data_IF_846335072156
#
_entry.id   IF_846335072156
#
_cell.length_a   1.000
_cell.length_b   1.000
_cell.length_c   1.000
_cell.angle_alpha   90.00
_cell.angle_beta   90.00
_cell.angle_gamma   90.00
#
_symmetry.space_group_name_H-M   'P 1'
#
loop_
_entity.id
_entity.type
_entity.pdbx_description
1 polymer ?
#
# COMPACT_ATOMS: atom_id res chain seq x y z
N UNK A 1 11.87 44.10 53.67
CA UNK A 1 11.19 44.52 52.54
C UNK A 1 10.88 43.67 51.64
N UNK A 2 9.10 43.59 51.63
CA UNK A 2 8.55 43.28 50.62
C UNK A 2 8.91 41.67 49.84
N UNK A 3 7.74 40.72 50.44
CA UNK A 3 7.13 39.70 49.55
C UNK A 3 6.33 40.96 48.61
N UNK A 4 5.66 40.17 47.24
CA UNK A 4 3.98 39.72 47.53
C UNK A 4 4.08 38.43 46.89
N UNK A 5 2.88 37.75 47.33
CA UNK A 5 1.55 37.06 46.27
C UNK A 5 1.91 36.59 45.47
N UNK A 6 1.91 34.91 46.52
CA UNK A 6 1.44 33.61 46.14
C UNK A 6 -0.17 33.67 45.56
N UNK A 7 -0.35 33.25 44.04
CA UNK A 7 -1.97 32.71 43.30
C UNK A 7 -2.23 31.76 43.60
N UNK A 8 -3.09 31.75 44.26
CA UNK A 8 -4.31 30.26 44.57
C UNK A 8 -4.72 30.27 43.60
N UNK A 9 -4.57 28.88 42.78
CA UNK A 9 -5.08 28.00 42.04
C UNK A 9 -6.32 27.42 42.81
N UNK A 10 -7.67 27.52 42.53
CA UNK A 10 -8.80 26.31 43.15
C UNK A 10 -8.64 25.32 42.48
N UNK A 11 -8.58 23.90 42.80
CA UNK A 11 -8.93 22.98 42.13
C UNK A 11 -10.58 22.80 41.77
N UNK A 12 -10.90 22.68 40.72
CA UNK A 12 -12.35 22.06 40.02
C UNK A 12 -12.30 20.76 40.29
N UNK A 13 -13.06 19.89 41.08
CA UNK A 13 -13.57 18.98 41.35
C UNK A 13 -14.48 18.53 40.39
N UNK A 14 -14.23 18.36 38.99
CA UNK A 14 -15.13 17.87 38.21
C UNK A 14 -15.57 16.04 38.15
N UNK A 15 -16.78 15.63 39.08
CA UNK A 15 -17.16 14.35 39.46
C UNK A 15 -18.22 14.38 38.74
N UNK A 16 -17.82 13.49 37.34
CA UNK A 16 -18.71 12.92 36.84
C UNK A 16 -19.28 11.59 37.51
N UNK A 17 -20.64 11.60 37.83
CA UNK A 17 -21.26 10.86 38.32
C UNK A 17 -21.65 9.50 36.95
N UNK A 18 -21.06 8.57 37.44
CA UNK A 18 -21.59 6.86 35.98
C UNK A 18 -22.82 7.03 36.63
N UNK A 19 -23.80 6.65 36.35
CA UNK A 19 -24.81 6.07 37.03
C UNK A 19 -24.81 4.44 36.25
N UNK A 20 -24.19 3.68 37.07
CA UNK A 20 -24.54 1.98 36.55
C UNK A 20 -25.92 1.29 37.35
N UNK A 21 -27.13 1.19 36.33
CA UNK A 21 -28.33 0.78 37.13
C UNK A 21 -28.47 -0.65 36.49
N UNK A 22 -27.95 -1.27 37.47
CA UNK A 22 -28.29 -3.20 37.25
C UNK A 22 -29.55 -3.21 38.36
N UNK A 23 -30.42 -4.31 37.08
CA UNK A 23 -31.69 -4.57 37.84
C UNK A 23 -31.27 -5.80 37.28
N UNK A 24 -31.32 -7.16 38.10
CA UNK A 24 -31.13 -8.38 38.49
C UNK A 24 -33.00 -8.84 38.12
N UNK A 25 -32.98 -10.73 38.30
CA UNK A 25 -34.12 -11.36 38.17
C UNK A 25 -35.56 -10.70 37.21
N UNK A 26 -36.64 -12.25 36.38
CA UNK A 26 -36.08 -13.63 36.75
C UNK A 26 -37.30 -13.33 36.12
N UNK A 27 -37.47 -14.76 35.16
CA UNK A 27 -38.31 -16.14 35.10
C UNK A 27 -39.74 -15.57 33.66
N UNK A 28 -39.46 -16.96 32.93
CA UNK A 28 -40.29 -17.21 32.09
C UNK A 28 -42.05 -16.70 31.10
N UNK A 29 -41.47 -17.82 29.83
CA UNK A 29 -42.55 -17.33 29.04
C UNK A 29 -41.83 -18.32 27.79
N UNK A 30 -41.76 -19.39 27.85
CA UNK A 30 -41.98 -20.49 26.51
C UNK A 30 -42.95 -20.16 25.79
N UNK A 31 -42.17 -19.86 24.38
CA UNK A 31 -42.92 -19.42 23.29
C UNK A 31 -42.55 -20.71 22.49
N UNK A 32 -43.40 -21.37 22.04
CA UNK A 32 -43.26 -22.79 21.27
C UNK A 32 -43.08 -21.81 19.29
N UNK A 33 -42.47 -21.89 18.71
CA UNK A 33 -42.74 -22.07 17.04
C UNK A 33 -42.16 -22.77 16.31
N UNK A 34 -43.40 -23.93 16.11
CA UNK A 34 -43.08 -24.41 15.73
C UNK A 34 -42.70 -24.73 13.92
N UNK A 35 -41.87 -25.30 13.84
CA UNK A 35 -40.84 -25.01 12.04
C UNK A 35 -41.83 -26.18 10.94
N UNK A 36 -42.13 -24.72 10.03
CA UNK A 36 -42.79 -25.12 8.99
C UNK A 36 -41.90 -24.55 8.05
N UNK A 37 -40.87 -25.78 7.85
CA UNK A 37 -39.80 -26.20 6.61
C UNK A 37 -40.92 -25.58 5.07
N UNK A 38 -40.83 -24.23 4.53
CA UNK A 38 -40.93 -23.88 3.41
C UNK A 38 -40.20 -24.03 2.34
N UNK A 39 -40.15 -25.18 2.02
CA UNK A 39 -38.88 -25.19 0.23
C UNK A 39 -39.72 -23.99 -0.65
N UNK A 40 -38.88 -22.99 -0.81
CA UNK A 40 -39.04 -22.62 -2.08
C UNK A 40 -38.18 -22.86 -3.00
N UNK A 41 -39.59 -23.83 -3.74
CA UNK A 41 -39.04 -23.99 -5.19
C UNK A 41 -38.64 -22.78 -6.03
N UNK A 42 -37.45 -22.56 -6.39
CA UNK A 42 -37.23 -21.65 -7.32
C UNK A 42 -37.43 -21.87 -8.59
N UNK A 43 -38.27 -21.27 -9.29
CA UNK A 43 -39.28 -21.19 -10.62
C UNK A 43 -38.18 -20.20 -11.57
N UNK A 44 -37.32 -21.58 -12.15
CA UNK A 44 -36.36 -20.92 -13.09
C UNK A 44 -37.01 -20.19 -14.34
N UNK A 45 -37.65 -19.11 -14.13
CA UNK A 45 -38.13 -18.72 -15.15
C UNK A 45 -36.58 -18.30 -16.41
N UNK A 46 -36.57 -19.22 -17.36
CA UNK A 46 -35.46 -18.98 -18.79
C UNK A 46 -36.42 -17.35 -18.92
N UNK A 47 -36.07 -16.39 -18.43
CA UNK A 47 -36.70 -15.26 -19.18
C UNK A 47 -35.27 -14.73 -20.09
N UNK A 48 -35.43 -15.25 -21.17
CA UNK A 48 -34.59 -14.93 -22.67
C UNK A 48 -35.03 -13.24 -22.61
N UNK A 49 -33.96 -12.50 -22.28
CA UNK A 49 -33.95 -11.21 -21.70
C UNK A 49 -33.81 -10.68 -23.38
N UNK A 50 -34.91 -10.34 -24.17
CA UNK A 50 -34.92 -9.70 -25.63
C UNK A 50 -33.34 -8.39 -25.33
N UNK A 51 -32.15 -9.01 -26.16
CA UNK A 51 -30.69 -8.11 -25.85
C UNK A 51 -31.28 -6.78 -26.64
N UNK A 52 -32.08 -5.28 -26.02
CA UNK A 52 -31.96 -4.69 -26.62
C UNK A 52 -30.48 -4.20 -27.07
N UNK A 53 -29.74 -3.81 -28.08
CA UNK A 53 -28.50 -3.87 -28.83
C UNK A 53 -28.17 -2.66 -28.55
N UNK A 54 -27.72 -2.09 -27.72
CA UNK A 54 -27.64 -0.64 -27.28
C UNK A 54 -26.74 -0.23 -28.39
N UNK A 55 -26.18 1.22 -29.18
CA UNK A 55 -25.19 0.78 -30.24
C UNK A 55 -24.23 1.34 -29.81
N UNK A 56 -23.68 0.97 -28.59
CA UNK A 56 -22.41 0.90 -28.05
C UNK A 56 -21.84 -0.07 -27.74
N UNK A 57 -20.35 -0.31 -28.30
CA UNK A 57 -19.59 -0.95 -27.80
C UNK A 57 -19.08 -1.06 -26.71
N UNK A 58 -19.11 -2.00 -25.59
CA UNK A 58 -18.56 -2.03 -24.33
C UNK A 58 -17.09 -2.73 -24.21
N UNK A 59 -16.41 -2.10 -23.51
CA UNK A 59 -14.32 -2.18 -23.44
C UNK A 59 -13.95 -2.48 -21.97
N UNK A 60 -13.41 -3.33 -21.70
CA UNK A 60 -12.93 -3.17 -20.22
C UNK A 60 -11.31 -2.68 -20.39
N UNK A 61 -11.10 -2.25 -19.22
CA UNK A 61 -9.83 -1.72 -19.77
C UNK A 61 -9.18 -1.75 -18.05
N UNK A 62 -7.67 -2.15 -17.72
CA UNK A 62 -7.11 -2.53 -16.44
C UNK A 62 -5.89 -1.22 -16.28
N UNK A 63 -6.12 -0.61 -15.45
CA UNK A 63 -5.26 0.30 -14.53
C UNK A 63 -4.04 -0.30 -13.99
N UNK A 64 -3.16 -1.55 -14.16
CA UNK A 64 -2.21 -1.89 -13.42
C UNK A 64 -1.86 -1.30 -12.99
N UNK A 65 -1.30 -0.80 -11.45
CA UNK A 65 -0.45 -0.44 -11.13
C UNK A 65 0.96 -1.75 -9.96
N UNK A 66 1.83 -1.34 -10.20
CA UNK A 66 3.46 -1.33 -9.21
C UNK A 66 3.15 -0.41 -8.22
N UNK A 67 3.32 -1.33 -7.09
CA UNK A 67 3.60 -0.86 -5.90
C UNK A 67 4.80 -0.05 -5.92
N UNK A 68 5.20 1.70 -4.62
CA UNK A 68 6.61 1.52 -4.55
C UNK A 68 6.69 0.21 -3.23
N UNK A 69 7.99 0.02 -3.70
CA UNK A 69 8.94 -0.98 -3.34
C UNK A 69 10.19 -0.15 -2.19
N UNK A 70 10.43 1.02 -1.91
CA UNK A 70 11.07 1.56 -1.01
C UNK A 70 10.18 2.86 -0.63
N UNK A 71 10.46 3.11 0.82
CA UNK A 71 10.28 4.56 1.28
C UNK A 71 10.30 5.21 0.63
N UNK A 72 9.47 6.59 0.52
CA UNK A 72 9.82 7.95 0.16
C UNK A 72 11.28 8.42 0.74
N UNK A 73 11.37 9.47 -0.05
CA UNK A 73 13.23 9.96 0.72
C UNK A 73 12.04 11.58 1.82
N UNK A 74 12.88 11.95 2.98
CA UNK A 74 12.27 12.85 3.79
C UNK A 74 12.44 14.50 3.38
N UNK A 75 10.82 14.75 3.47
CA UNK A 75 11.49 16.14 3.08
C UNK A 75 12.16 16.95 4.59
N UNK A 76 12.92 18.09 4.18
CA UNK A 76 13.96 18.59 4.97
C UNK A 76 13.14 19.18 6.36
N UNK A 77 12.08 19.55 6.28
CA UNK A 77 10.86 19.75 7.63
C UNK A 77 10.67 18.30 8.23
N UNK A 78 10.29 16.93 7.51
CA UNK A 78 10.27 15.71 8.14
C UNK A 78 11.90 15.09 9.20
N UNK A 79 12.78 15.66 8.01
CA UNK A 79 14.18 15.07 8.91
C UNK A 79 14.29 16.10 10.06
N UNK A 80 13.99 17.30 10.30
CA UNK A 80 13.90 18.20 11.54
C UNK A 80 13.15 17.93 12.67
N UNK A 81 11.60 17.33 12.23
CA UNK A 81 10.72 16.70 13.51
C UNK A 81 11.27 15.68 13.70
N UNK A 82 12.17 14.87 12.81
CA UNK A 82 12.41 13.43 13.23
C UNK A 82 13.59 13.33 14.32
N UNK A 83 14.73 14.30 14.03
CA UNK A 83 14.99 14.84 15.02
C UNK A 83 14.86 15.33 16.32
N UNK A 84 13.83 16.10 15.98
CA UNK A 84 13.20 16.74 17.69
C UNK A 84 12.13 15.86 18.42
N UNK A 85 11.74 14.63 17.65
CA UNK A 85 10.92 13.42 17.90
C UNK A 85 11.82 12.49 18.65
N UNK A 86 13.03 12.18 17.88
CA UNK A 86 14.20 11.20 18.27
C UNK A 86 14.70 11.63 19.84
N UNK A 87 14.88 13.13 19.79
CA UNK A 87 15.93 14.26 20.96
C UNK A 87 14.46 13.53 22.83
N UNK A 88 13.17 14.27 22.00
CA UNK A 88 11.85 14.23 22.66
C UNK A 88 11.96 12.32 23.46
N UNK A 89 12.47 11.61 22.67
CA UNK A 89 11.67 10.11 23.03
C UNK A 89 13.36 9.47 23.71
N UNK A 90 14.62 10.16 23.63
CA UNK A 90 15.66 9.63 24.43
C UNK A 90 15.12 10.25 25.95
N UNK A 91 15.03 11.99 25.71
CA UNK A 91 14.74 12.54 27.17
C UNK A 91 13.71 12.04 28.07
N UNK A 92 12.92 11.67 27.15
CA UNK A 92 11.56 11.14 28.16
C UNK A 92 11.66 8.95 28.49
N UNK A 93 12.71 8.58 27.90
CA UNK A 93 13.07 7.65 27.96
C UNK A 93 13.44 7.02 29.53
N UNK A 94 13.62 5.73 29.69
CA UNK A 94 14.07 5.36 31.14
C UNK A 94 15.31 4.32 30.36
N UNK A 95 16.30 4.44 31.11
CA UNK A 95 17.31 3.70 31.14
C UNK A 95 16.83 2.04 30.47
N UNK A 96 17.51 1.74 29.05
CA UNK A 96 17.13 0.18 28.77
C UNK A 96 18.41 -0.50 29.23
N UNK A 97 17.91 -1.57 29.48
CA UNK A 97 18.82 -2.90 29.60
C UNK A 97 19.95 -3.12 29.13
N UNK A 98 20.10 -2.13 28.11
CA UNK A 98 21.77 -1.84 26.99
C UNK A 98 23.03 -1.06 28.19
N UNK A 99 21.72 0.27 28.44
CA UNK A 99 22.71 0.85 29.08
C UNK A 99 22.64 1.03 30.56
N UNK A 100 21.67 0.39 31.23
CA UNK A 100 22.31 -0.24 32.86
C UNK A 100 23.33 -1.15 32.64
N UNK A 101 23.27 -2.10 31.79
CA UNK A 101 24.34 -2.80 31.95
C UNK A 101 25.83 -2.32 31.56
N UNK A 102 25.69 -1.22 30.58
CA UNK A 102 26.95 -0.89 29.85
C UNK A 102 27.35 0.53 31.30
N UNK A 103 26.88 1.11 32.26
CA UNK A 103 26.78 1.18 33.32
C UNK A 103 27.61 0.30 34.41
N UNK A 104 27.02 -0.92 34.58
CA UNK A 104 27.79 -1.59 35.44
C UNK A 104 28.76 -2.46 34.91
N UNK A 105 29.00 -1.97 33.97
CA UNK A 105 30.53 -2.69 33.48
C UNK A 105 31.46 -1.78 33.46
N UNK A 106 31.10 -0.43 33.46
CA UNK A 106 31.96 0.71 33.61
C UNK A 106 32.71 0.63 35.26
N UNK A 107 31.41 0.50 35.69
CA UNK A 107 31.64 0.26 37.32
C UNK A 107 32.63 -0.38 37.54
N UNK A 108 32.66 -1.52 37.15
CA UNK A 108 33.40 -2.62 37.40
C UNK A 108 34.75 -2.46 36.92
N UNK A 109 35.19 -1.82 36.08
CA UNK A 109 36.13 -1.18 35.30
C UNK A 109 36.91 -0.21 35.89
N UNK A 110 36.35 1.04 36.41
CA UNK A 110 37.15 1.79 37.47
C UNK A 110 36.92 1.48 38.98
N UNK A 111 36.58 0.13 39.54
CA UNK A 111 36.64 -0.25 40.93
C UNK A 111 38.01 -1.10 40.44
N UNK A 112 37.78 -1.79 39.11
CA UNK A 112 39.53 -2.85 39.12
C UNK A 112 40.53 -2.17 39.01
N UNK A 113 40.37 -1.07 38.09
CA UNK A 113 41.10 -0.04 38.10
C UNK A 113 41.81 0.96 39.35
N UNK A 114 40.81 0.67 40.58
CA UNK A 114 40.75 1.97 41.80
C UNK A 114 41.63 0.71 43.02
N UNK A 115 42.36 -0.30 42.15
CA UNK A 115 42.51 -1.18 43.58
C UNK A 115 41.90 -1.85 44.80
N UNK A 116 40.26 -1.15 44.28
CA UNK A 116 39.00 -1.42 45.26
C UNK A 116 38.51 -2.75 45.39
N UNK A 117 39.34 -3.90 45.21
CA UNK A 117 39.09 -5.18 44.36
C UNK A 117 38.34 -6.17 46.02
N UNK A 118 36.97 -5.86 46.11
CA UNK A 118 36.40 -7.40 46.80
C UNK A 118 36.04 -8.48 45.79
N UNK A 119 37.08 -9.45 46.57
CA UNK A 119 37.40 -10.87 45.60
C UNK A 119 36.21 -11.87 45.85
N UNK A 120 34.88 -11.60 46.32
CA UNK A 120 33.67 -12.50 46.60
C UNK A 120 32.47 -11.36 45.92
N UNK A 121 32.41 -10.89 45.53
CA UNK A 121 31.58 -10.40 44.39
C UNK A 121 31.57 -10.62 43.10
N UNK A 122 32.48 -11.12 42.57
CA UNK A 122 32.92 -11.48 41.17
C UNK A 122 33.13 -12.93 40.94
N UNK A 123 33.04 -14.43 41.86
CA UNK A 123 33.44 -15.16 41.41
C UNK A 123 31.92 -15.56 41.64
N UNK A 124 30.88 -15.21 41.37
CA UNK A 124 29.48 -15.64 41.65
C UNK A 124 28.90 -15.36 39.53
N UNK A 125 29.78 -14.12 39.08
CA UNK A 125 29.64 -13.60 37.83
C UNK A 125 30.63 -13.91 36.77
N UNK A 126 31.78 -14.89 37.13
CA UNK A 126 32.69 -14.88 36.63
C UNK A 126 31.98 -16.01 35.16
N UNK A 127 31.36 -16.83 35.81
CA UNK A 127 30.42 -18.06 34.88
C UNK A 127 29.52 -17.64 33.78
N UNK A 128 29.18 -15.69 33.93
CA UNK A 128 27.94 -15.90 32.98
C UNK A 128 27.92 -14.75 31.89
N UNK A 129 29.30 -14.15 31.86
CA UNK A 129 29.47 -13.08 31.11
C UNK A 129 31.04 -12.63 30.70
N UNK A 130 30.90 -13.24 29.17
CA UNK A 130 32.81 -12.98 29.16
C UNK A 130 32.95 -11.65 28.33
N UNK A 131 32.01 -11.16 27.35
CA UNK A 131 32.24 -10.02 26.73
C UNK A 131 31.40 -8.95 27.25
N UNK A 132 32.41 -8.16 27.09
CA UNK A 132 31.29 -6.42 27.73
C UNK A 132 30.45 -5.74 26.54
N UNK A 133 29.77 -5.28 27.10
CA UNK A 133 28.59 -4.55 26.64
C UNK A 133 29.66 -3.91 25.27
N UNK A 134 30.71 -2.97 25.30
CA UNK A 134 31.34 -2.57 24.18
C UNK A 134 31.90 -3.38 22.98
N UNK A 135 32.81 -4.64 23.59
CA UNK A 135 33.13 -5.54 22.60
C UNK A 135 31.72 -6.01 21.70
N UNK A 136 30.35 -6.10 22.37
CA UNK A 136 29.76 -6.26 21.27
C UNK A 136 28.80 -4.96 20.36
N UNK A 137 28.84 -3.55 20.65
CA UNK A 137 28.71 -2.70 20.02
C UNK A 137 29.76 -2.34 18.87
N UNK A 138 30.99 -2.87 19.20
CA UNK A 138 32.08 -3.40 17.94
C UNK A 138 31.92 -4.09 17.16
N UNK A 139 31.38 -5.13 17.62
CA UNK A 139 31.21 -6.22 16.77
C UNK A 139 29.80 -6.12 15.73
N UNK A 140 28.87 -5.60 16.34
CA UNK A 140 28.21 -4.84 15.57
C UNK A 140 27.89 -4.01 14.71
N UNK A 141 28.89 -2.96 15.19
CA UNK A 141 29.50 -1.99 14.28
C UNK A 141 30.29 -2.73 12.95
N UNK A 142 31.35 -3.30 13.00
CA UNK A 142 31.70 -4.25 12.35
C UNK A 142 31.26 -5.09 11.18
N UNK A 143 29.71 -5.79 11.50
CA UNK A 143 29.23 -6.22 11.12
C UNK A 143 28.34 -5.15 9.78
N UNK A 144 27.78 -4.15 10.49
CA UNK A 144 26.91 -3.62 9.40
C UNK A 144 27.95 -2.30 8.66
N UNK A 145 29.33 -2.48 9.01
CA UNK A 145 30.49 -1.79 8.02
C UNK A 145 31.12 -2.71 6.96
N UNK A 146 30.28 -4.38 7.14
CA UNK A 146 30.53 -5.32 6.17
C UNK A 146 29.45 -5.79 5.07
N UNK A 147 28.24 -5.14 6.14
CA UNK A 147 26.93 -5.02 4.88
C UNK A 147 27.11 -4.15 4.20
N UNK A 148 26.70 -4.25 2.79
CA UNK A 148 26.53 -3.33 1.45
C UNK A 148 25.03 -3.59 1.59
N UNK A 149 24.13 -2.27 1.49
CA UNK A 149 22.86 -2.54 1.67
C UNK A 149 23.00 -1.46 -0.03
N UNK A 150 21.52 -2.94 -1.18
CA UNK A 150 21.48 -2.07 -2.20
C UNK A 150 20.98 -1.19 -2.59
N UNK A 151 21.39 -0.24 -3.57
CA UNK A 151 21.46 0.74 -4.26
C UNK A 151 19.58 1.10 -4.55
N UNK A 152 19.04 2.28 -3.75
CA UNK A 152 17.83 2.64 -3.75
C UNK A 152 17.71 3.64 -5.15
N UNK A 153 18.51 3.90 -6.00
CA UNK A 153 18.63 4.21 -6.90
C UNK A 153 19.54 3.93 -8.12
N UNK A 154 19.34 3.63 -9.26
CA UNK A 154 20.02 3.72 -10.25
C UNK A 154 19.71 4.11 -11.47
N UNK A 155 20.45 5.19 -11.94
CA UNK A 155 20.21 5.89 -13.10
C UNK A 155 20.09 5.30 -14.64
N UNK A 156 20.79 4.47 -14.80
CA UNK A 156 20.15 3.37 -16.05
C UNK A 156 18.95 2.89 -16.05
N UNK A 157 18.75 2.08 -14.98
CA UNK A 157 17.49 1.24 -14.67
C UNK A 157 16.53 2.88 -14.61
N UNK A 158 16.62 3.31 -14.18
CA UNK A 158 15.41 4.63 -13.53
C UNK A 158 15.27 5.60 -14.88
N UNK A 159 15.83 5.27 -15.95
CA UNK A 159 15.96 5.32 -17.44
C UNK A 159 14.65 5.19 -18.71
N UNK A 160 15.20 3.96 -18.44
CA UNK A 160 14.23 2.84 -19.21
C UNK A 160 12.85 2.27 -18.55
N UNK A 161 11.88 2.81 -19.53
CA UNK A 161 10.39 2.40 -19.27
C UNK A 161 9.98 1.34 -19.58
N UNK A 162 10.67 0.52 -20.17
CA UNK A 162 10.08 -1.18 -19.85
C UNK A 162 10.49 -1.88 -18.66
N UNK A 163 11.31 -1.34 -18.04
CA UNK A 163 11.80 -2.11 -16.79
C UNK A 163 10.92 -1.63 -15.69
N UNK A 164 10.29 -2.53 -14.75
CA UNK A 164 9.66 -2.81 -14.03
C UNK A 164 10.63 -2.35 -12.29
N UNK A 165 11.62 -2.24 -12.28
CA UNK A 165 12.57 -2.19 -11.05
C UNK A 165 12.84 -0.46 -11.38
N UNK A 166 12.79 -0.25 -12.22
CA UNK A 166 12.45 1.43 -12.28
C UNK A 166 11.75 2.17 -11.20
N UNK A 167 12.16 3.65 -10.94
CA UNK A 167 11.85 4.24 -9.87
C UNK A 167 11.00 3.51 -8.37
N UNK A 168 11.92 2.76 -7.86
CA UNK A 168 11.30 2.20 -6.83
C UNK A 168 10.26 3.21 -5.93
N UNK A 169 10.80 4.28 -5.71
CA UNK A 169 10.03 5.33 -4.56
C UNK A 169 8.85 5.15 -4.98
N UNK A 170 8.24 5.17 -6.47
CA UNK A 170 6.78 5.99 -6.85
C UNK A 170 5.82 4.47 -7.29
N UNK A 171 4.95 4.78 -7.33
CA UNK A 171 4.17 3.96 -8.02
C UNK A 171 4.30 3.79 -9.79
N UNK A 172 4.17 2.88 -10.11
CA UNK A 172 4.33 2.84 -11.97
C UNK A 172 3.11 2.40 -11.97
N UNK A 173 2.25 2.48 -13.30
CA UNK A 173 1.22 2.35 -14.34
C UNK A 173 1.67 1.96 -15.67
N UNK A 174 1.09 0.59 -15.95
CA UNK A 174 1.19 0.19 -17.52
C UNK A 174 0.34 0.76 -18.33
N UNK A 175 1.15 1.27 -19.56
CA UNK A 175 0.85 1.15 -20.73
C UNK A 175 1.12 0.17 -21.82
N UNK A 176 0.13 -0.04 -22.61
CA UNK A 176 0.55 -0.78 -23.86
C UNK A 176 0.00 -0.29 -25.10
N UNK A 177 0.68 -0.65 -26.28
CA UNK A 177 0.60 0.00 -27.72
C UNK A 177 -1.04 -0.36 -28.03
N UNK A 178 -1.87 -0.23 -28.16
CA UNK A 178 -3.14 -0.55 -29.17
C UNK A 178 -3.05 0.00 -30.42
N UNK A 179 -3.80 -0.53 -31.55
CA UNK A 179 -4.07 -0.02 -32.88
C UNK A 179 -5.67 0.15 -32.36
N UNK A 180 -6.00 1.50 -32.33
CA UNK A 180 -7.38 1.56 -32.43
C UNK A 180 -7.83 2.40 -33.65
N UNK A 181 -8.45 1.85 -34.76
CA UNK A 181 -9.05 2.72 -35.87
C UNK A 181 -7.41 3.28 -36.56
N UNK A 182 -7.14 2.34 -36.57
CA UNK A 182 -6.11 2.03 -37.34
C UNK A 182 -4.85 3.12 -36.97
N UNK A 183 -4.79 4.33 -35.67
CA UNK A 183 -4.06 4.40 -35.31
C UNK A 183 -3.31 3.70 -34.03
N UNK A 184 -2.05 3.32 -33.86
CA UNK A 184 -0.81 3.34 -32.86
C UNK A 184 -1.13 4.12 -31.86
N UNK A 185 -1.84 4.23 -30.85
CA UNK A 185 -1.41 4.71 -29.63
C UNK A 185 -1.75 3.90 -28.18
N UNK A 186 -0.82 4.64 -27.24
CA UNK A 186 -0.35 4.04 -25.88
C UNK A 186 -2.04 4.30 -24.94
N UNK A 187 -2.10 3.37 -24.32
CA UNK A 187 -3.38 3.27 -23.75
C UNK A 187 -3.50 2.50 -22.56
N UNK A 188 -3.88 2.16 -21.62
CA UNK A 188 -4.45 1.26 -20.53
C UNK A 188 -4.66 -0.26 -21.16
N UNK A 189 -3.84 -0.77 -20.99
CA UNK A 189 -4.38 -2.56 -21.95
C UNK A 189 -6.19 -2.86 -21.85
N UNK A 190 -6.45 -2.22 -22.80
CA UNK A 190 -7.61 -2.53 -22.95
C UNK A 190 -8.46 -3.85 -23.87
N UNK A 191 -9.73 -4.61 -23.80
CA UNK A 191 -10.51 -5.25 -24.72
C UNK A 191 -11.89 -5.56 -25.02
N UNK A 192 -12.69 -5.87 -25.80
CA UNK A 192 -13.71 -5.98 -26.03
C UNK A 192 -14.48 -6.65 -25.53
N UNK A 193 -15.58 -6.21 -24.27
CA UNK A 193 -16.54 -7.33 -23.89
C UNK A 193 -17.02 -8.30 -24.85
N UNK A 194 -16.82 -9.53 -24.34
CA UNK A 194 -17.84 -10.55 -25.12
C UNK A 194 -19.17 -11.21 -24.28
N UNK A 195 -20.09 -11.60 -24.75
CA UNK A 195 -21.32 -12.30 -24.01
C UNK A 195 -21.32 -13.58 -23.76
N UNK A 196 -21.04 -12.84 -22.17
CA UNK A 196 -21.23 -14.61 -20.95
C UNK A 196 -20.18 -14.11 -19.57
N UNK A 197 -19.23 -13.09 -20.14
CA UNK A 197 -18.41 -12.60 -19.35
C UNK A 197 -18.88 -11.34 -18.17
N UNK A 198 -18.20 -11.43 -17.21
CA UNK A 198 -18.29 -9.82 -16.53
C UNK A 198 -17.33 -9.19 -16.82
N UNK A 199 -17.76 -7.79 -17.31
CA UNK A 199 -16.83 -6.79 -17.13
C UNK A 199 -15.55 -6.69 -16.92
N UNK A 200 -15.22 -7.36 -15.27
CA UNK A 200 -14.11 -7.71 -14.61
C UNK A 200 -12.99 -8.68 -15.15
N UNK A 201 -13.79 -9.57 -16.02
CA UNK A 201 -13.59 -11.01 -16.22
C UNK A 201 -12.84 -10.69 -17.62
N UNK A 202 -13.72 -9.46 -18.56
CA UNK A 202 -13.24 -9.04 -19.49
C UNK A 202 -11.73 -8.14 -19.45
N UNK A 203 -11.43 -7.41 -18.16
CA UNK A 203 -10.09 -6.57 -17.91
C UNK A 203 -9.04 -8.06 -17.19
N UNK A 204 -9.61 -9.10 -16.71
CA UNK A 204 -8.44 -10.15 -16.74
C UNK A 204 -7.89 -10.69 -17.69
N UNK A 205 -9.08 -10.92 -19.05
CA UNK A 205 -8.71 -11.28 -20.00
C UNK A 205 -7.59 -10.42 -20.87
N UNK A 206 -7.72 -8.95 -20.62
CA UNK A 206 -7.44 -7.53 -21.43
C UNK A 206 -5.96 -8.07 -20.47
N UNK A 207 -5.42 -8.25 -19.78
CA UNK A 207 -4.17 -8.58 -18.93
C UNK A 207 -3.59 -10.23 -19.30
N UNK A 208 -4.33 -10.65 -19.62
CA UNK A 208 -3.78 -11.96 -20.13
C UNK A 208 -3.79 -12.08 -21.73
N UNK A 209 -4.24 -10.98 -22.33
CA UNK A 209 -3.89 -10.91 -23.88
C UNK A 209 -2.58 -10.53 -24.58
N UNK A 210 -1.61 -9.72 -23.22
CA UNK A 210 -0.35 -8.89 -23.17
C UNK A 210 0.46 -10.04 -23.89
N UNK A 211 1.34 -9.97 -24.78
CA UNK A 211 2.35 -10.71 -24.65
C UNK A 211 3.66 -11.00 -23.61
N UNK A 212 3.82 -10.19 -23.10
CA UNK A 212 4.00 -10.10 -21.60
C UNK A 212 3.88 -11.44 -20.74
N UNK A 213 4.64 -12.30 -20.16
CA UNK A 213 4.34 -12.95 -19.27
C UNK A 213 2.96 -12.76 -18.32
N UNK A 214 1.88 -13.75 -17.91
CA UNK A 214 0.72 -13.95 -17.54
C UNK A 214 1.10 -12.96 -16.18
N UNK A 215 1.16 -11.43 -16.27
CA UNK A 215 1.18 -11.11 -15.20
C UNK A 215 0.13 -11.12 -13.95
N UNK A 216 0.51 -11.55 -12.81
CA UNK A 216 -0.53 -11.87 -11.43
C UNK A 216 -0.90 -11.02 -10.73
N UNK A 217 -2.24 -10.39 -11.18
CA UNK A 217 -3.18 -9.28 -10.88
C UNK A 217 -3.97 -9.30 -9.88
N UNK A 218 -4.06 -8.36 -8.88
CA UNK A 218 -4.94 -8.68 -7.80
C UNK A 218 -5.88 -7.61 -8.05
N UNK A 219 -7.13 -7.70 -8.85
CA UNK A 219 -8.27 -6.86 -9.09
C UNK A 219 -9.03 -6.17 -7.23
N UNK A 220 -8.90 -4.87 -7.77
CA UNK A 220 -9.37 -3.83 -6.45
C UNK A 220 -10.82 -3.81 -6.64
N UNK A 221 -11.95 -4.91 -6.59
CA UNK A 221 -12.94 -5.03 -6.80
C UNK A 221 -13.54 -5.30 -7.88
N UNK A 222 -15.17 -5.40 -7.71
CA UNK A 222 -15.43 -5.72 -8.71
C UNK A 222 -16.46 -4.44 -9.77
N UNK A 223 -16.61 -3.28 -8.87
CA UNK A 223 -17.14 -1.97 -9.97
C UNK A 223 -16.09 -1.25 -10.73
N UNK A 224 -16.47 -1.01 -11.79
CA UNK A 224 -15.32 -0.01 -12.63
C UNK A 224 -15.13 1.58 -12.12
N UNK A 225 -14.10 1.88 -11.67
CA UNK A 225 -13.30 3.09 -11.02
C UNK A 225 -13.50 4.27 -11.72
N UNK A 226 -13.60 4.16 -13.07
CA UNK A 226 -14.18 5.09 -14.39
C UNK A 226 -14.86 4.79 -15.59
N UNK A 227 -15.15 5.82 -16.20
CA UNK A 227 -15.65 5.76 -17.46
C UNK A 227 -15.16 6.46 -18.46
N UNK A 228 -14.60 6.41 -19.89
CA UNK A 228 -14.38 6.88 -21.20
C UNK A 228 -15.55 6.80 -22.06
N UNK A 229 -16.13 7.95 -22.49
CA UNK A 229 -17.29 7.74 -23.62
C UNK A 229 -16.69 8.42 -25.02
N UNK A 230 -16.61 7.45 -26.07
CA UNK A 230 -16.10 8.46 -26.83
C UNK A 230 -16.90 7.73 -28.27
N UNK A 231 -17.29 8.97 -29.32
CA UNK A 231 -17.69 8.57 -30.46
C UNK A 231 -17.02 8.20 -31.73
N UNK A 232 -16.96 7.46 -32.28
CA UNK A 232 -16.41 6.80 -33.39
C UNK A 232 -16.52 7.82 -34.64
N UNK A 233 -15.30 8.40 -35.32
CA UNK A 233 -15.16 9.09 -36.19
C UNK A 233 -16.29 8.62 -37.40
N UNK A 234 -17.20 9.96 -38.17
CA UNK A 234 -18.58 9.96 -38.68
C UNK A 234 -18.16 8.57 -39.76
N UNK A 235 -17.18 8.27 -40.63
CA UNK A 235 -16.56 7.48 -41.46
C UNK A 235 -16.76 6.28 -41.09
N UNK A 236 -16.70 5.81 -39.55
CA UNK A 236 -16.68 4.37 -39.19
C UNK A 236 -17.69 4.18 -38.17
N UNK A 237 -18.99 5.07 -38.65
CA UNK A 237 -20.07 4.98 -37.92
C UNK A 237 -20.91 3.88 -38.66
N UNK A 238 -21.67 2.96 -38.11
CA UNK A 238 -22.93 2.01 -38.57
C UNK A 238 -24.17 2.13 -37.50
N UNK A 239 -25.31 2.17 -38.19
CA UNK A 239 -26.46 2.25 -37.10
C UNK A 239 -26.56 1.60 -35.84
N UNK A 240 -25.47 0.27 -35.81
CA UNK A 240 -25.29 -0.78 -34.78
C UNK A 240 -24.37 -0.26 -33.89
N UNK A 241 -23.21 0.74 -34.04
CA UNK A 241 -22.11 1.23 -33.93
C UNK A 241 -22.02 2.49 -34.06
N UNK A 242 -22.15 3.66 -32.96
CA UNK A 242 -22.34 4.29 -32.85
C UNK A 242 -20.53 5.15 -32.06
N UNK A 243 -20.35 4.01 -31.14
CA UNK A 243 -19.07 4.27 -30.51
C UNK A 243 -18.72 3.71 -29.14
N UNK A 244 -18.05 3.83 -28.27
CA UNK A 244 -17.39 2.68 -27.22
C UNK A 244 -17.35 3.78 -26.37
N UNK A 245 -17.81 2.87 -24.95
CA UNK A 245 -17.93 2.83 -23.48
C UNK A 245 -16.76 2.28 -23.13
N UNK A 246 -15.47 3.01 -22.40
CA UNK A 246 -14.58 2.00 -22.02
C UNK A 246 -14.65 2.44 -20.48
N UNK A 247 -14.76 1.41 -20.05
CA UNK A 247 -14.89 0.66 -18.06
C UNK A 247 -13.38 0.72 -17.57
N UNK A 248 -12.77 1.41 -16.57
CA UNK A 248 -11.61 0.92 -15.93
C UNK A 248 -12.20 0.27 -14.46
N UNK A 249 -11.00 -0.76 -14.32
CA UNK A 249 -10.66 -1.33 -13.21
C UNK A 249 -9.34 -1.20 -12.95
N UNK A 250 -9.01 -1.24 -11.73
CA UNK A 250 -8.02 -1.11 -10.75
C UNK A 250 -7.28 -2.48 -10.59
N UNK A 251 -6.04 -2.54 -11.34
CA UNK A 251 -5.35 -3.84 -10.27
C UNK A 251 -4.11 -3.71 -9.89
N UNK A 252 -3.30 -4.21 -9.13
CA UNK A 252 -2.15 -4.41 -8.57
C UNK A 252 -1.88 -5.08 -8.81
N UNK A 253 -0.16 -5.18 -8.99
CA UNK A 253 0.62 -6.40 -9.70
C UNK A 253 1.18 -6.77 -8.41
N UNK A 254 1.48 -8.27 -8.32
CA UNK A 254 1.97 -8.88 -7.50
C UNK A 254 2.92 -9.22 -7.79
N UNK A 255 4.23 -9.50 -6.90
CA UNK A 255 5.34 -9.15 -6.90
C UNK A 255 6.12 -10.87 -7.76
N UNK A 256 4.87 -11.59 -7.83
CA UNK A 256 5.56 -13.02 -8.10
C UNK A 256 5.85 -13.05 -9.77
N UNK A 257 5.34 -11.67 -10.20
CA UNK A 257 5.51 -11.70 -11.96
C UNK A 257 6.52 -12.13 -12.77
N UNK A 258 6.52 -12.70 -13.63
CA UNK A 258 8.05 -12.79 -14.38
C UNK A 258 8.17 -11.66 -15.71
N UNK A 259 9.62 -11.67 -15.68
CA UNK A 259 10.52 -10.49 -16.16
C UNK A 259 9.63 -10.46 -17.68
N UNK A 260 9.06 -9.19 -17.36
CA UNK A 260 8.45 -8.68 -18.53
C UNK A 260 9.59 -9.35 -20.06
N UNK A 261 8.85 -9.50 -20.92
CA UNK A 261 9.73 -9.89 -22.12
C UNK A 261 10.06 -8.10 -22.92
N UNK A 262 11.50 -8.44 -23.02
CA UNK A 262 11.98 -6.91 -23.71
C UNK A 262 11.35 -6.57 -25.19
N UNK A 263 10.53 -7.00 -25.62
CA UNK A 263 10.10 -7.23 -27.37
C UNK A 263 8.19 -6.65 -27.14
N UNK A 264 8.17 -6.31 -25.77
CA UNK A 264 6.69 -6.05 -25.58
C UNK A 264 6.44 -4.60 -25.79
N UNK A 265 5.76 -3.88 -26.79
CA UNK A 265 5.27 -2.99 -26.53
C UNK A 265 4.28 -2.47 -25.10
N UNK A 266 5.11 -2.35 -24.18
CA UNK A 266 4.64 -2.12 -22.62
C UNK A 266 5.62 -1.10 -22.13
N UNK A 267 4.93 -0.12 -21.44
CA UNK A 267 5.29 1.23 -20.86
C UNK A 267 4.96 1.25 -19.27
N UNK A 268 5.93 1.69 -18.28
CA UNK A 268 5.61 1.23 -17.14
C UNK A 268 5.87 3.03 -16.78
N UNK A 269 4.95 3.38 -16.51
CA UNK A 269 5.05 5.48 -16.27
C UNK A 269 4.63 5.67 -14.83
N UNK A 270 5.38 6.88 -14.43
CA UNK A 270 4.85 7.81 -12.94
C UNK A 270 3.39 8.09 -13.49
N UNK A 271 2.64 8.88 -12.60
CA UNK A 271 1.44 9.62 -12.96
C UNK A 271 2.22 11.15 -13.74
N UNK A 272 3.11 11.71 -13.05
CA UNK A 272 3.56 13.14 -14.17
C UNK A 272 3.93 12.93 -15.40
N UNK A 273 4.51 11.45 -16.05
CA UNK A 273 4.79 11.48 -17.09
C UNK A 273 3.55 10.72 -18.66
N UNK A 274 2.41 10.53 -17.53
CA UNK A 274 1.04 10.19 -17.80
C UNK A 274 0.93 10.95 -19.23
N UNK A 275 1.02 12.52 -19.11
CA UNK A 275 0.44 13.78 -20.27
C UNK A 275 1.35 13.52 -21.53
N UNK A 276 2.42 13.02 -21.40
CA UNK A 276 3.10 12.93 -22.19
C UNK A 276 2.36 11.80 -23.47
N UNK A 277 1.71 10.96 -22.99
CA UNK A 277 1.57 9.42 -23.92
C UNK A 277 -0.46 9.92 -24.30
N UNK A 278 -0.73 9.87 -23.47
CA UNK A 278 -2.54 10.02 -23.62
C UNK A 278 -2.90 11.08 -23.60
N UNK A 279 -3.53 11.20 -24.81
CA UNK A 279 -4.74 12.21 -25.20
C UNK A 279 -5.32 12.75 -24.04
N UNK A 280 -5.53 14.28 -23.66
CA UNK A 280 -5.98 15.13 -23.09
C UNK A 280 -7.54 14.66 -22.53
N UNK A 281 -8.30 14.34 -23.38
CA UNK A 281 -9.16 13.94 -23.13
C UNK A 281 -9.61 12.43 -22.63
N UNK A 282 -8.66 11.68 -22.84
CA UNK A 282 -8.38 10.21 -22.14
C UNK A 282 -7.86 10.53 -20.67
N UNK A 283 -6.93 11.00 -20.65
CA UNK A 283 -6.27 11.60 -19.44
C UNK A 283 -6.98 12.17 -18.34
N UNK A 284 -7.90 13.02 -18.70
CA UNK A 284 -8.74 13.78 -17.37
C UNK A 284 -10.19 12.53 -16.97
N UNK A 285 -9.82 11.59 -17.67
CA UNK A 285 -11.00 10.70 -17.23
C UNK A 285 -10.23 9.57 -16.10
N UNK A 286 -8.77 9.57 -16.77
CA UNK A 286 -7.81 8.71 -15.80
C UNK A 286 -6.91 8.87 -14.56
N UNK A 287 -6.58 10.41 -14.67
CA UNK A 287 -6.19 10.82 -13.85
C UNK A 287 -7.32 10.98 -12.36
N UNK A 288 -8.34 11.36 -12.27
CA UNK A 288 -9.43 11.38 -11.21
C UNK A 288 -8.75 9.67 -10.15
N UNK A 289 -8.75 8.74 -10.64
CA UNK A 289 -8.82 7.27 -10.02
C UNK A 289 -7.48 7.26 -9.36
N UNK A 290 -6.08 7.81 -9.79
CA UNK A 290 -5.11 7.41 -9.60
C UNK A 290 -4.44 8.32 -8.67
N UNK A 291 -4.60 8.20 -7.88
CA UNK A 291 -4.12 8.51 -6.65
C UNK A 291 -2.48 8.89 -6.12
N UNK A 292 -1.66 9.54 -6.47
CA UNK A 292 -0.33 9.98 -6.04
C UNK A 292 -0.67 10.40 -4.98
N UNK A 293 0.14 9.35 -4.07
CA UNK A 293 0.22 9.25 -2.67
C UNK A 293 1.75 9.78 -2.73
#
# INVERSE_FOLDING_TARGET
MSAPCGRMASRSLFQFLSTFGRTALGNSGLRHFSGTSARRVTAQSKVETERASSPWTLVAAVCLRRLPVISADCSPIEEEVRGMLQQVEFEKSILSDHELRLLDDTERMTRKQAEDYDSDEEDVRKDQEIVLTQDLEDSWEQRMKTFQPAERFRDDVDKDLTSLERCLDSSLLLLAEQEVGGEKMWLLPQTQWQGGETLRQTAERALASLPAAAFKATFLGNAPCGVYKYKLPKAARTESTVGTKVFFFKAILSDDSPPADPNASLLWVKKNELQRYLKPAYLMKVEPFIIGL
#
